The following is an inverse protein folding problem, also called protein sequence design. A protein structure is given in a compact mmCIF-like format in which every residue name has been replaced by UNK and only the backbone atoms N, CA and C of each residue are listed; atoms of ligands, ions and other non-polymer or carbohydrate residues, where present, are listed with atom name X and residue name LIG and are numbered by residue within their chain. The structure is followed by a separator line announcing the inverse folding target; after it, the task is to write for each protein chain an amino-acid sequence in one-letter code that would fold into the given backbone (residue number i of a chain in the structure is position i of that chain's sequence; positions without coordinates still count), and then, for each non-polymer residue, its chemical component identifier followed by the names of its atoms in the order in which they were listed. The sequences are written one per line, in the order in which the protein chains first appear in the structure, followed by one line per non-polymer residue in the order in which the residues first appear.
data_IF_419071753333
#
_entry.id   IF_419071753333
#
_cell.length_a   1.000
_cell.length_b   1.000
_cell.length_c   1.000
_cell.angle_alpha   90.00
_cell.angle_beta   90.00
_cell.angle_gamma   90.00
#
_symmetry.space_group_name_H-M   'P 1'
#
loop_
_entity.id
_entity.type
_entity.pdbx_description
1 polymer ?
#
# COMPACT_ATOMS: atom_id res chain seq x y z
N UNK A 1 13.43 -35.83 26.58
CA UNK A 1 13.23 -36.13 25.57
C UNK A 1 12.24 -35.10 24.74
N UNK A 2 12.69 -33.50 24.10
CA UNK A 2 11.98 -32.59 23.62
C UNK A 2 12.19 -32.62 22.24
N UNK A 3 10.93 -33.27 21.63
CA UNK A 3 10.67 -33.40 20.51
C UNK A 3 10.50 -32.59 19.68
N UNK A 4 11.31 -32.23 18.44
CA UNK A 4 11.03 -30.97 17.84
C UNK A 4 9.76 -31.30 17.20
N UNK A 5 9.24 -30.12 17.62
CA UNK A 5 7.61 -29.91 17.20
C UNK A 5 7.73 -29.69 15.52
N UNK A 6 7.78 -30.65 14.43
CA UNK A 6 7.51 -29.95 12.84
C UNK A 6 6.56 -29.40 12.53
N UNK A 7 7.03 -27.49 12.14
CA UNK A 7 6.15 -26.82 12.15
C UNK A 7 4.84 -27.42 11.02
N UNK A 8 3.90 -27.53 11.35
CA UNK A 8 2.67 -27.84 10.41
C UNK A 8 2.50 -27.11 9.37
N UNK A 9 2.31 -27.65 8.27
CA UNK A 9 2.54 -27.15 7.04
C UNK A 9 1.02 -26.66 7.07
N UNK A 10 0.50 -25.73 6.15
CA UNK A 10 -1.02 -25.77 5.77
C UNK A 10 -1.34 -26.46 4.67
N UNK A 11 -2.50 -27.33 4.83
CA UNK A 11 -2.83 -28.35 3.61
C UNK A 11 -3.52 -27.82 2.62
N UNK A 12 -4.51 -28.24 1.77
CA UNK A 12 -4.99 -27.59 0.55
C UNK A 12 -6.13 -27.39 1.14
N UNK A 13 -6.99 -28.19 2.24
CA UNK A 13 -8.09 -27.34 2.62
C UNK A 13 -8.09 -26.07 3.19
N UNK A 14 -6.64 -26.34 4.21
CA UNK A 14 -7.02 -25.21 5.03
C UNK A 14 -6.61 -23.95 4.52
N UNK A 15 -5.97 -24.16 3.33
CA UNK A 15 -5.62 -22.69 2.24
C UNK A 15 -6.98 -22.40 1.24
N UNK A 16 -7.56 -23.60 1.32
CA UNK A 16 -9.18 -23.13 0.53
C UNK A 16 -9.39 -22.13 1.27
N UNK A 17 -10.10 -22.37 2.41
CA UNK A 17 -10.99 -21.50 3.76
C UNK A 17 -10.43 -20.22 4.22
N UNK A 18 -8.87 -20.46 4.27
CA UNK A 18 -8.22 -19.09 4.33
C UNK A 18 -8.52 -18.23 3.00
N UNK A 19 -8.25 -18.77 1.88
CA UNK A 19 -8.63 -17.86 0.45
C UNK A 19 -9.92 -17.37 0.56
N UNK A 20 -11.33 -18.38 0.98
CA UNK A 20 -12.23 -18.02 0.95
C UNK A 20 -12.88 -17.06 2.15
N UNK A 21 -12.00 -16.96 3.49
CA UNK A 21 -12.33 -16.13 4.31
C UNK A 21 -11.48 -14.44 3.89
N UNK A 22 -10.30 -14.65 3.25
CA UNK A 22 -10.02 -13.54 2.80
C UNK A 22 -10.48 -12.61 1.54
N UNK A 23 -11.51 -13.74 0.75
CA UNK A 23 -12.37 -13.08 -0.43
C UNK A 23 -13.53 -12.49 0.46
N UNK A 24 -13.92 -13.13 1.11
CA UNK A 24 -15.20 -12.50 2.44
C UNK A 24 -14.83 -11.39 2.67
N UNK A 25 -13.48 -10.89 3.24
CA UNK A 25 -13.40 -9.93 4.38
C UNK A 25 -12.76 -8.72 3.56
N UNK A 26 -11.94 -8.90 2.27
CA UNK A 26 -11.22 -8.03 1.40
C UNK A 26 -10.69 -7.19 2.02
N UNK A 27 -9.43 -7.99 2.94
CA UNK A 27 -8.92 -7.05 3.97
C UNK A 27 -7.58 -6.24 3.01
N UNK A 28 -7.36 -6.74 2.00
CA UNK A 28 -6.41 -5.72 1.05
C UNK A 28 -6.99 -4.31 0.28
N UNK A 29 -8.14 -4.02 0.72
CA UNK A 29 -8.99 -3.11 0.21
C UNK A 29 -9.29 -2.51 1.45
N UNK A 30 -9.10 -2.40 2.71
CA UNK A 30 -8.95 -1.72 3.80
C UNK A 30 -7.80 -0.77 3.60
N UNK A 31 -7.94 0.85 3.90
CA UNK A 31 -7.17 1.46 4.54
C UNK A 31 -5.75 0.94 5.30
N UNK A 32 -4.95 0.74 5.15
CA UNK A 32 -3.35 0.93 5.56
C UNK A 32 -3.75 0.39 7.37
N UNK A 33 -4.53 1.15 7.93
CA UNK A 33 -4.87 0.97 9.70
C UNK A 33 -5.66 0.13 9.98
N UNK A 34 -6.47 -0.31 9.07
CA UNK A 34 -7.60 -1.74 8.69
C UNK A 34 -7.38 -2.75 8.62
N UNK A 35 -6.38 -2.83 7.51
CA UNK A 35 -5.91 -4.17 6.89
C UNK A 35 -5.43 -5.26 8.02
N UNK A 36 -4.92 -5.14 9.22
CA UNK A 36 -4.35 -6.43 10.24
C UNK A 36 -5.52 -5.81 11.12
N UNK A 37 -6.99 -5.30 10.96
CA UNK A 37 -7.56 -5.51 11.47
C UNK A 37 -8.51 -6.34 11.22
N UNK A 38 -9.20 -6.49 9.97
CA UNK A 38 -9.89 -7.26 8.88
C UNK A 38 -9.00 -8.32 9.53
N UNK A 39 -7.60 -8.89 9.03
CA UNK A 39 -7.03 -10.51 8.86
C UNK A 39 -6.99 -10.93 10.04
N UNK A 40 -6.81 -10.25 11.12
CA UNK A 40 -7.64 -10.62 12.65
C UNK A 40 -9.11 -11.20 12.87
N UNK A 41 -9.95 -10.45 12.22
CA UNK A 41 -11.36 -11.02 12.13
C UNK A 41 -11.36 -12.44 11.34
N UNK A 42 -10.61 -12.44 9.78
CA UNK A 42 -10.07 -13.80 9.42
C UNK A 42 -9.74 -14.64 10.24
N UNK A 43 -8.40 -14.91 10.72
CA UNK A 43 -7.79 -15.57 11.28
C UNK A 43 -8.91 -15.67 12.91
N UNK A 44 -9.86 -15.24 13.60
CA UNK A 44 -10.22 -15.89 14.46
C UNK A 44 -11.62 -16.30 14.34
N UNK A 45 -12.15 -15.88 12.69
CA UNK A 45 -13.26 -16.63 12.54
C UNK A 45 -12.76 -18.08 12.03
N UNK A 46 -11.56 -18.34 11.44
CA UNK A 46 -11.05 -19.47 10.76
C UNK A 46 -10.89 -20.28 12.34
N UNK A 47 -10.24 -19.99 12.90
CA UNK A 47 -9.85 -20.40 14.19
C UNK A 47 -11.16 -20.92 15.14
N UNK A 48 -12.63 -20.63 14.88
CA UNK A 48 -13.62 -21.21 15.79
C UNK A 48 -14.44 -22.10 14.29
N UNK A 49 -13.92 -23.16 13.70
CA UNK A 49 -14.33 -24.06 12.86
C UNK A 49 -13.40 -24.75 12.82
N UNK A 50 -13.96 -26.07 12.88
CA UNK A 50 -13.56 -27.85 13.40
C UNK A 50 -12.52 -28.15 12.33
N UNK A 51 -12.67 -28.03 11.30
CA UNK A 51 -12.15 -27.98 9.94
C UNK A 51 -10.30 -27.22 10.08
N UNK A 52 -10.46 -26.59 10.69
CA UNK A 52 -9.38 -25.40 10.61
C UNK A 52 -8.66 -25.83 11.91
N UNK A 53 -7.14 -26.46 11.84
CA UNK A 53 -6.78 -27.49 13.12
C UNK A 53 -5.63 -26.21 13.24
N UNK A 54 -5.64 -25.70 12.43
CA UNK A 54 -4.71 -24.37 13.14
C UNK A 54 -4.78 -23.63 14.00
N UNK A 55 -4.67 -23.74 14.97
CA UNK A 55 -5.15 -22.92 16.54
C UNK A 55 -4.32 -21.68 16.78
N UNK A 56 -3.00 -21.94 16.39
CA UNK A 56 -2.28 -20.65 16.37
C UNK A 56 -2.26 -19.85 15.08
N UNK A 57 -3.46 -19.52 14.17
CA UNK A 57 -3.61 -18.57 13.18
C UNK A 57 -3.62 -17.10 13.76
N UNK A 58 -3.17 -16.38 13.60
CA UNK A 58 -3.11 -14.78 13.60
C UNK A 58 -2.97 -13.96 12.38
N UNK A 59 -3.90 -12.84 12.67
CA UNK A 59 -3.42 -12.21 11.70
C UNK A 59 -2.26 -12.05 10.44
N UNK A 60 -1.16 -11.76 11.19
CA UNK A 60 0.29 -11.77 10.69
C UNK A 60 0.90 -13.24 9.51
N UNK A 61 0.09 -14.51 10.64
CA UNK A 61 0.21 -15.80 9.59
C UNK A 61 -1.12 -15.92 8.36
N UNK A 62 -1.89 -15.21 8.59
CA UNK A 62 -2.96 -15.15 7.86
C UNK A 62 -2.58 -14.49 6.58
N UNK A 63 -2.00 -13.26 6.51
CA UNK A 63 -1.07 -12.13 5.87
C UNK A 63 0.14 -13.38 5.05
N UNK A 64 0.55 -13.75 5.72
CA UNK A 64 2.11 -14.34 5.16
C UNK A 64 1.62 -15.40 4.48
N UNK A 65 0.53 -16.29 4.52
CA UNK A 65 0.20 -17.47 3.77
C UNK A 65 -0.86 -17.24 2.76
N UNK A 66 -1.71 -16.04 2.69
CA UNK A 66 -2.00 -15.54 1.69
C UNK A 66 -0.76 -15.01 0.25
N UNK A 67 -0.10 -14.23 0.69
CA UNK A 67 1.16 -13.87 0.32
C UNK A 67 1.35 -14.21 -0.70
N UNK A 68 1.89 -15.77 -0.06
CA UNK A 68 3.05 -16.57 -0.75
C UNK A 68 1.78 -17.76 -1.75
N UNK A 69 0.62 -17.35 -1.45
CA UNK A 69 -0.20 -18.15 -2.24
C UNK A 69 -0.55 -17.52 -3.30
N UNK A 70 -0.42 -16.34 -3.60
CA UNK A 70 -0.69 -15.09 -4.57
C UNK A 70 0.39 -15.59 -5.23
N UNK A 71 1.61 -15.64 -4.93
CA UNK A 71 3.29 -15.51 -5.01
C UNK A 71 3.14 -16.60 -5.89
N UNK A 72 3.05 -17.93 -5.25
CA UNK A 72 2.79 -19.34 -5.96
C UNK A 72 2.31 -19.13 -7.14
N UNK A 73 0.88 -18.36 -6.92
CA UNK A 73 -0.24 -18.49 -8.29
C UNK A 73 0.33 -17.99 -9.41
N UNK A 74 0.98 -16.85 -9.56
CA UNK A 74 1.60 -16.14 -10.45
C UNK A 74 2.55 -16.82 -11.06
N UNK A 75 3.16 -17.30 -10.46
CA UNK A 75 4.99 -18.42 -11.00
C UNK A 75 4.19 -19.18 -11.82
N UNK A 76 3.37 -20.11 -10.73
CA UNK A 76 2.51 -20.90 -11.77
C UNK A 76 1.86 -20.37 -12.71
N UNK A 77 1.01 -19.83 -13.07
CA UNK A 77 0.33 -19.28 -13.88
C UNK A 77 1.42 -18.59 -15.45
N UNK A 78 2.45 -18.45 -14.61
CA UNK A 78 3.67 -17.66 -15.77
C UNK A 78 4.20 -18.87 -16.38
N UNK A 79 4.46 -19.84 -15.87
CA UNK A 79 5.31 -21.17 -16.11
C UNK A 79 4.33 -22.03 -17.04
N UNK A 80 3.31 -22.17 -16.64
CA UNK A 80 1.92 -22.69 -17.91
C UNK A 80 1.72 -21.99 -18.94
N UNK A 81 1.56 -20.32 -18.64
CA UNK A 81 1.92 -19.53 -20.34
C UNK A 81 2.48 -19.58 -21.25
N UNK A 82 3.59 -19.82 -20.24
CA UNK A 82 5.39 -20.64 -21.25
C UNK A 82 5.11 -22.21 -21.70
N UNK A 83 4.32 -22.83 -20.90
CA UNK A 83 3.96 -24.46 -21.38
C UNK A 83 2.72 -24.82 -22.19
N UNK A 84 1.90 -24.26 -22.02
CA UNK A 84 0.32 -24.41 -22.61
C UNK A 84 0.70 -24.73 -24.37
N UNK A 85 -0.17 -25.53 -24.72
CA UNK A 85 -1.43 -26.19 -24.46
C UNK A 85 -1.60 -27.31 -23.07
N UNK A 86 -2.12 -26.92 -21.90
CA UNK A 86 -2.30 -27.33 -20.70
C UNK A 86 -4.17 -27.67 -20.68
N UNK A 87 -4.26 -28.71 -20.15
CA UNK A 87 -5.79 -29.30 -19.91
C UNK A 87 -6.08 -29.79 -18.53
N UNK A 88 -5.43 -29.03 -17.43
CA UNK A 88 -5.49 -28.80 -16.43
C UNK A 88 -6.90 -29.13 -15.76
N UNK A 89 -7.32 -29.54 -14.98
CA UNK A 89 -8.77 -29.87 -14.17
C UNK A 89 -8.84 -28.25 -13.20
N UNK A 90 -9.59 -27.24 -13.71
CA UNK A 90 -9.59 -25.78 -13.21
C UNK A 90 -10.70 -25.83 -12.22
N UNK A 91 -9.96 -26.25 -10.63
CA UNK A 91 -10.40 -26.33 -9.20
C UNK A 91 -10.55 -24.95 -8.70
N UNK A 92 -11.79 -24.88 -7.70
CA UNK A 92 -12.41 -23.88 -7.03
C UNK A 92 -11.41 -23.20 -6.38
N UNK A 93 -9.86 -23.81 -6.03
CA UNK A 93 -9.12 -22.92 -5.44
C UNK A 93 -8.06 -21.83 -6.50
N UNK A 94 -8.08 -22.63 -7.62
CA UNK A 94 -7.20 -22.33 -9.32
C UNK A 94 -8.32 -21.02 -9.33
N UNK A 95 -9.53 -20.83 -9.11
CA UNK A 95 -10.60 -19.89 -9.88
C UNK A 95 -10.38 -18.51 -9.12
N UNK A 96 -10.39 -18.84 -7.39
CA UNK A 96 -10.36 -17.94 -6.29
C UNK A 96 -9.36 -17.14 -6.19
N UNK A 97 -8.15 -18.36 -6.70
CA UNK A 97 -6.80 -17.49 -6.49
C UNK A 97 -6.75 -16.51 -8.07
N UNK A 98 -7.18 -16.88 -8.97
CA UNK A 98 -7.14 -15.79 -10.26
C UNK A 98 -7.54 -14.68 -9.71
N UNK A 99 -9.31 -14.61 -9.33
CA UNK A 99 -9.58 -13.48 -8.82
C UNK A 99 -9.19 -12.54 -7.30
N UNK A 100 -8.33 -13.15 -7.10
CA UNK A 100 -8.12 -12.74 -5.69
C UNK A 100 -7.09 -12.17 -6.39
N UNK A 101 -5.97 -12.73 -7.22
CA UNK A 101 -4.77 -11.96 -7.92
C UNK A 101 -5.38 -10.60 -8.56
N UNK A 102 -6.44 -10.63 -9.47
CA UNK A 102 -6.87 -9.66 -9.99
C UNK A 102 -7.08 -8.02 -9.41
N UNK A 103 -8.14 -8.95 -8.39
CA UNK A 103 -8.45 -7.76 -7.11
C UNK A 103 -7.14 -7.11 -6.22
N UNK A 104 -6.56 -7.84 -6.44
CA UNK A 104 -5.22 -7.40 -5.27
C UNK A 104 -4.38 -6.38 -6.32
N UNK A 105 -4.21 -6.89 -7.39
CA UNK A 105 -3.11 -5.80 -8.39
C UNK A 105 -3.92 -4.84 -8.59
N UNK A 106 -5.23 -4.66 -8.94
CA UNK A 106 -5.79 -3.77 -8.93
C UNK A 106 -5.52 -2.26 -7.80
N UNK A 107 -6.17 -3.39 -6.62
CA UNK A 107 -5.83 -2.06 -5.42
C UNK A 107 -4.80 -2.22 -5.17
N UNK A 108 -3.89 -2.31 -5.65
CA UNK A 108 -1.97 -2.33 -5.69
C UNK A 108 -1.63 -1.21 -6.51
N UNK A 109 -2.22 -1.31 -7.71
CA UNK A 109 -2.45 -0.09 -8.86
C UNK A 109 -2.75 1.17 -8.12
N UNK A 110 -4.30 1.38 -7.69
CA UNK A 110 -4.93 2.09 -7.05
C UNK A 110 -3.75 2.79 -6.08
N UNK A 111 -3.57 1.91 -5.26
CA UNK A 111 -3.01 2.49 -4.25
C UNK A 111 -1.45 3.56 -4.23
N UNK A 112 -0.72 2.89 -5.44
CA UNK A 112 0.17 3.58 -5.99
C UNK A 112 0.10 4.81 -6.74
N UNK A 113 -1.43 4.93 -7.61
CA UNK A 113 -1.34 5.97 -8.24
C UNK A 113 -2.23 7.15 -7.50
N UNK A 114 -2.63 6.53 -6.15
CA UNK A 114 -3.25 7.80 -5.17
C UNK A 114 -1.83 8.32 -4.46
N UNK A 115 -0.53 8.02 -4.07
CA UNK A 115 0.41 8.01 -3.26
C UNK A 115 1.07 8.69 -4.28
N UNK A 116 1.17 8.59 -5.84
CA UNK A 116 1.95 9.54 -6.61
C UNK A 116 1.09 10.77 -7.00
N UNK A 117 -0.48 10.96 -6.77
CA UNK A 117 -0.92 12.19 -6.92
C UNK A 117 -0.80 12.98 -5.73
N UNK A 118 -0.84 12.25 -4.16
CA UNK A 118 -0.34 12.84 -3.20
C UNK A 118 0.92 13.14 -3.01
N UNK A 119 2.18 12.93 -3.95
CA UNK A 119 3.29 13.69 -3.34
C UNK A 119 3.44 14.55 -4.44
N UNK A 120 2.93 14.49 -5.70
CA UNK A 120 2.40 15.44 -6.88
C UNK A 120 2.16 17.22 -6.82
N UNK A 121 0.77 16.53 -5.96
CA UNK A 121 0.18 17.68 -5.14
C UNK A 121 0.72 18.78 -3.96
N UNK A 122 1.83 17.71 -2.59
CA UNK A 122 2.35 17.98 -1.80
C UNK A 122 3.80 19.24 -2.67
N UNK A 123 4.57 18.53 -3.90
CA UNK A 123 5.61 19.13 -4.31
C UNK A 123 4.69 20.58 -4.84
N UNK A 124 3.73 20.26 -5.77
CA UNK A 124 3.19 21.24 -5.68
C UNK A 124 3.00 22.71 -5.16
N UNK A 125 2.43 22.39 -3.94
CA UNK A 125 1.83 23.14 -2.53
C UNK A 125 3.36 23.78 -2.22
N UNK A 126 4.33 23.03 -1.94
CA UNK A 126 5.50 23.75 -1.93
C UNK A 126 6.05 24.59 -2.72
N UNK A 127 5.90 23.96 -3.75
CA UNK A 127 7.10 24.97 -4.87
C UNK A 127 5.94 26.36 -5.23
N UNK A 128 4.57 26.45 -5.04
CA UNK A 128 3.96 27.77 -4.62
C UNK A 128 4.40 28.56 -3.62
N UNK A 129 4.29 27.67 -2.15
CA UNK A 129 4.97 28.34 -1.30
C UNK A 129 6.30 28.71 -1.44
N UNK A 130 7.10 28.50 -1.80
CA UNK A 130 8.20 28.66 -2.37
C UNK A 130 8.55 30.57 -3.50
N UNK A 131 7.61 30.48 -4.36
CA UNK A 131 7.49 31.49 -5.14
C UNK A 131 6.91 32.65 -3.77
N UNK A 132 5.79 32.72 -3.60
CA UNK A 132 5.55 33.28 -2.45
C UNK A 132 6.27 33.80 -1.50
N UNK A 133 6.93 33.34 -0.91
CA UNK A 133 7.86 33.48 0.28
C UNK A 133 9.13 34.26 -1.29
N UNK A 134 9.26 34.07 -2.30
CA UNK A 134 10.63 34.80 -2.82
C UNK A 134 9.85 35.97 -3.37
N UNK A 135 8.58 36.08 -3.83
CA UNK A 135 7.88 37.83 -4.16
C UNK A 135 7.84 38.48 -3.19
N UNK A 136 7.38 38.02 -2.04
CA UNK A 136 7.41 38.41 -0.79
C UNK A 136 9.08 39.38 -0.39
N UNK A 137 9.51 38.54 0.27
CA UNK A 137 11.52 38.89 0.43
C UNK A 137 11.84 39.85 -0.83
N UNK A 138 11.52 39.73 -2.23
CA UNK A 138 11.90 40.47 -3.08
C UNK A 138 10.84 42.33 -2.68
N UNK A 139 9.65 42.19 -2.84
CA UNK A 139 8.70 43.32 -2.45
C UNK A 139 9.45 44.05 -1.21
N UNK A 140 9.74 43.06 -0.19
CA UNK A 140 10.37 44.22 1.40
C UNK A 140 11.77 44.72 1.16
N UNK A 141 12.67 44.28 0.17
CA UNK A 141 14.31 44.66 -0.26
C UNK A 141 13.72 45.96 -1.13
N UNK A 142 12.85 46.10 -1.81
CA UNK A 142 12.64 47.48 -2.81
C UNK A 142 12.63 48.86 -1.66
N UNK A 143 11.30 48.28 -0.40
CA UNK A 143 11.14 49.20 0.36
C UNK A 143 12.32 50.00 1.55
N UNK A 144 13.37 48.96 1.53
CA UNK A 144 14.85 49.39 2.03
C UNK A 144 15.43 50.31 1.41
N UNK A 145 15.14 50.39 -0.09
CA UNK A 145 16.36 51.04 -0.78
C UNK A 145 15.45 52.04 -1.48
N UNK A 146 14.33 52.61 -1.48
CA UNK A 146 13.54 53.43 -1.68
C UNK A 146 13.88 54.71 -0.71
N UNK A 147 14.08 54.08 0.89
CA UNK A 147 14.19 55.12 1.86
C UNK A 147 15.67 55.65 2.06
N UNK A 148 16.46 54.37 1.34
CA UNK A 148 17.82 55.00 1.51
C UNK A 148 18.55 56.35 0.28
N UNK A 149 17.62 56.22 -0.77
CA UNK A 149 17.66 56.90 -2.01
C UNK A 149 17.10 58.53 -1.82
N UNK A 150 15.99 58.52 -1.01
CA UNK A 150 15.24 59.94 -0.51
C UNK A 150 15.96 60.59 0.49
N UNK A 151 16.66 59.63 1.47
CA UNK A 151 17.17 60.55 2.43
C UNK A 151 18.61 60.86 2.22
N UNK A 152 19.88 60.20 0.69
CA UNK A 152 20.15 60.65 0.20
C UNK A 152 20.36 62.12 -0.74
N UNK A 153 18.72 62.44 -0.78
CA UNK A 153 18.57 63.61 -2.33
C UNK A 153 17.95 64.54 -1.07
N UNK A 154 17.74 64.54 0.08
CA UNK A 154 17.46 65.78 1.22
C UNK A 154 18.52 66.34 1.71
N UNK A 155 19.85 65.04 1.67
CA UNK A 155 20.86 66.05 2.64
C UNK A 155 21.87 66.79 1.16
N UNK A 156 21.68 66.51 0.00
CA UNK A 156 22.61 67.09 -1.09
C UNK A 156 21.52 68.62 -1.58
N UNK A 157 20.48 68.77 -1.20
CA UNK A 157 19.80 69.91 -1.40
C UNK A 157 19.71 71.35 -0.12
N UNK A 158 20.28 70.96 0.75
CA UNK A 158 20.36 71.65 1.83
C UNK A 158 22.01 72.41 2.22
N UNK A 159 22.69 72.09 1.71
CA UNK A 159 24.23 72.54 1.09
C UNK A 159 24.39 73.64 -0.17
N UNK A 160 23.48 74.16 -1.09
CA UNK A 160 23.72 75.41 -1.84
C UNK A 160 23.18 76.77 -1.19
#
# INVERSE_FOLDING_TARGET
MISQVKRRQFSQAEDLMLLRQVNAERPYEAPAKGIMKLLTSAAAALSGREEFTRADIDAKKAQYRFNVLLSNHRSFNKESVKASGDDGVYDERTELLDELLVSYDDMKEQQKERAVKVDNEAQRNENEGSIVRSEALSSLGKRKRGVKREQRRGQIAEND
#
